data_IF_899342654340
#
_entry.id   IF_899342654340
#
_cell.length_a   1.000
_cell.length_b   1.000
_cell.length_c   1.000
_cell.angle_alpha   90.00
_cell.angle_beta   90.00
_cell.angle_gamma   90.00
#
_symmetry.space_group_name_H-M   'P 1'
#
loop_
_entity.id
_entity.type
_entity.pdbx_description
1 polymer ?
#
# COMPACT_ATOMS: atom_id res chain seq x y z
N UNK A 1 14.69 -11.94 -11.38
CA UNK A 1 13.51 -11.67 -10.34
C UNK A 1 13.57 -13.32 -10.18
N UNK A 2 13.82 -14.21 -8.98
CA UNK A 2 13.20 -15.43 -8.54
C UNK A 2 11.85 -15.93 -8.40
N UNK A 3 11.73 -17.23 -8.47
CA UNK A 3 10.45 -16.91 -8.67
C UNK A 3 8.99 -16.75 -7.46
N UNK A 4 9.88 -16.67 -6.06
CA UNK A 4 9.62 -15.81 -5.21
C UNK A 4 8.87 -14.34 -5.29
N UNK A 5 10.12 -13.99 -5.74
CA UNK A 5 9.97 -12.33 -5.89
C UNK A 5 8.69 -11.92 -7.20
N UNK A 6 8.50 -12.84 -8.19
CA UNK A 6 7.51 -12.90 -9.24
C UNK A 6 6.24 -12.91 -8.18
N UNK A 7 6.25 -13.91 -7.52
CA UNK A 7 4.87 -14.10 -6.89
C UNK A 7 4.24 -13.04 -5.98
N UNK A 8 5.13 -12.41 -5.30
CA UNK A 8 5.03 -11.06 -4.22
C UNK A 8 4.92 -9.68 -5.36
N UNK A 9 5.52 -9.75 -6.19
CA UNK A 9 5.32 -8.43 -7.38
C UNK A 9 3.83 -8.59 -7.65
N UNK A 10 3.21 -10.20 -8.16
CA UNK A 10 1.83 -10.32 -8.54
C UNK A 10 1.04 -9.38 -7.62
N UNK A 11 1.32 -10.18 -6.11
CA UNK A 11 0.48 -10.02 -4.89
C UNK A 11 0.17 -8.65 -4.70
N UNK A 12 1.47 -8.03 -4.92
CA UNK A 12 1.24 -6.06 -4.47
C UNK A 12 0.38 -5.73 -5.96
N UNK A 13 0.47 -6.29 -6.98
CA UNK A 13 -0.06 -5.35 -8.09
C UNK A 13 -1.39 -5.94 -7.84
N UNK A 14 -1.67 -6.97 -7.19
CA UNK A 14 -3.43 -6.76 -6.97
C UNK A 14 -3.59 -6.03 -6.03
N UNK A 15 -2.85 -6.37 -4.76
CA UNK A 15 -3.48 -5.49 -3.60
C UNK A 15 -3.51 -3.57 -4.10
N UNK A 16 -2.59 -3.31 -4.99
CA UNK A 16 -2.68 -2.19 -5.25
C UNK A 16 -4.00 -1.62 -6.51
N UNK A 17 -4.27 -2.62 -7.04
CA UNK A 17 -5.40 -2.76 -7.87
C UNK A 17 -6.68 -2.42 -6.92
N UNK A 18 -6.95 -3.38 -6.34
CA UNK A 18 -8.14 -3.51 -5.39
C UNK A 18 -8.37 -1.73 -3.80
N UNK A 19 -6.70 -1.29 -4.22
CA UNK A 19 -6.78 -0.21 -2.94
C UNK A 19 -7.20 0.71 -4.16
N UNK A 20 -6.75 1.18 -5.70
CA UNK A 20 -7.28 1.71 -6.87
C UNK A 20 -8.97 1.78 -6.56
N UNK A 21 -9.65 0.68 -6.87
CA UNK A 21 -11.06 0.54 -7.25
C UNK A 21 -11.76 1.23 -5.45
N UNK A 22 -11.23 0.75 -4.42
CA UNK A 22 -11.35 1.18 -2.91
C UNK A 22 -11.38 2.80 -3.02
N UNK A 23 -10.87 3.33 -3.87
CA UNK A 23 -10.14 5.13 -3.62
C UNK A 23 -10.90 5.52 -4.47
N UNK A 24 -12.16 5.04 -5.99
CA UNK A 24 -12.46 5.61 -6.36
C UNK A 24 -13.69 6.57 -5.88
N UNK A 25 -14.55 6.07 -5.50
CA UNK A 25 -15.97 6.63 -4.72
C UNK A 25 -15.28 7.67 -3.48
N UNK A 26 -14.77 7.73 -2.91
CA UNK A 26 -13.64 8.77 -1.88
C UNK A 26 -13.47 10.02 -2.53
N UNK A 27 -12.71 9.60 -4.00
CA UNK A 27 -12.04 10.74 -5.13
C UNK A 27 -13.61 11.39 -5.55
N UNK A 28 -14.54 10.82 -6.24
CA UNK A 28 -16.00 11.15 -6.38
C UNK A 28 -16.41 11.83 -5.47
N UNK A 29 -16.44 11.54 -4.39
CA UNK A 29 -16.43 12.84 -3.34
C UNK A 29 -16.43 13.72 -3.23
N UNK A 30 -14.93 13.99 -3.18
CA UNK A 30 -13.75 14.51 -2.59
C UNK A 30 -14.18 16.13 -4.14
N UNK A 31 -14.37 15.47 -5.01
CA UNK A 31 -14.47 15.90 -6.56
C UNK A 31 -16.03 17.09 -6.40
N UNK A 32 -17.21 16.14 -5.72
CA UNK A 32 -18.24 16.86 -5.19
C UNK A 32 -18.63 18.07 -4.63
N UNK A 33 -17.54 18.09 -3.72
CA UNK A 33 -16.90 19.04 -2.33
C UNK A 33 -16.49 20.18 -2.68
N UNK A 34 -15.02 19.32 -2.57
CA UNK A 34 -13.81 20.69 -3.07
C UNK A 34 -13.88 21.05 -4.61
N UNK A 35 -14.33 20.75 -5.62
CA UNK A 35 -14.60 20.67 -6.78
C UNK A 35 -12.97 19.78 -7.61
N UNK A 36 -12.75 20.11 -8.69
CA UNK A 36 -11.95 19.55 -9.70
C UNK A 36 -10.17 19.81 -8.76
N UNK A 37 -9.90 21.11 -9.12
CA UNK A 37 -8.85 21.67 -7.96
C UNK A 37 -8.51 21.69 -6.82
N UNK A 38 -9.39 21.74 -6.18
CA UNK A 38 -9.29 20.38 -4.78
C UNK A 38 -9.01 19.32 -4.57
N UNK A 39 -9.49 18.44 -5.59
CA UNK A 39 -9.49 17.18 -6.01
C UNK A 39 -8.06 16.55 -6.27
N UNK A 40 -7.76 17.49 -7.78
CA UNK A 40 -6.25 17.12 -7.57
C UNK A 40 -4.82 17.28 -7.16
N UNK A 41 -5.25 18.70 -5.96
CA UNK A 41 -4.41 18.96 -5.09
C UNK A 41 -4.37 17.88 -3.83
N UNK A 42 -5.60 17.12 -3.74
CA UNK A 42 -5.52 16.34 -2.56
C UNK A 42 -4.78 15.57 -2.56
N UNK A 43 -4.49 15.09 -1.30
CA UNK A 43 -3.08 13.88 -1.10
C UNK A 43 -3.51 12.33 -1.50
N UNK A 44 -4.98 12.30 -1.36
CA UNK A 44 -5.18 10.85 -1.90
C UNK A 44 -5.40 10.64 -3.61
N UNK A 45 -5.89 11.75 -3.87
CA UNK A 45 -4.99 11.87 -5.44
C UNK A 45 -3.84 11.45 -5.93
N UNK A 46 -3.15 12.20 -5.27
CA UNK A 46 -1.58 12.25 -5.31
C UNK A 46 -0.61 10.10 -5.36
N UNK A 47 -1.75 9.84 -3.98
CA UNK A 47 -1.53 8.07 -3.81
C UNK A 47 -2.04 7.61 -4.94
N UNK A 48 -3.43 7.78 -5.62
CA UNK A 48 -3.57 6.80 -6.44
C UNK A 48 -2.67 6.96 -7.73
N UNK A 49 -2.01 7.92 -8.02
CA UNK A 49 -1.45 7.79 -9.15
C UNK A 49 0.32 7.13 -8.66
N UNK A 50 0.86 7.26 -7.66
CA UNK A 50 1.93 6.78 -6.92
C UNK A 50 1.47 5.07 -7.12
N UNK A 51 0.04 4.90 -7.22
CA UNK A 51 -0.35 3.25 -6.51
C UNK A 51 -0.47 2.80 -8.45
N UNK A 52 -0.84 3.92 -9.38
CA UNK A 52 -0.34 3.59 -10.58
C UNK A 52 1.15 3.03 -11.22
N UNK A 53 1.83 4.45 -11.01
CA UNK A 53 3.19 4.11 -10.92
C UNK A 53 3.86 2.95 -10.57
N UNK A 54 3.65 2.92 -9.08
CA UNK A 54 3.74 1.42 -8.26
C UNK A 54 3.67 -0.15 -9.67
N UNK A 55 2.28 -0.40 -9.94
CA UNK A 55 1.91 -1.25 -10.67
C UNK A 55 2.43 -1.43 -11.65
N UNK A 56 3.05 -0.06 -12.36
CA UNK A 56 3.43 -0.33 -13.73
C UNK A 56 4.91 -0.96 -13.48
N UNK A 57 5.51 -0.59 -12.83
CA UNK A 57 6.99 -0.60 -12.35
C UNK A 57 7.30 -2.20 -11.93
N UNK A 58 6.57 -2.56 -11.03
CA UNK A 58 5.68 -4.21 -10.78
C UNK A 58 5.90 -5.15 -12.02
N UNK A 59 5.04 -4.20 -12.43
CA UNK A 59 4.48 -5.39 -14.11
C UNK A 59 5.58 -5.19 -14.67
N UNK A 60 6.41 -4.41 -14.57
CA UNK A 60 8.13 -4.36 -15.94
C UNK A 60 8.96 -5.30 -15.10
N UNK A 61 8.05 -5.77 -14.06
CA UNK A 61 9.06 -6.69 -13.13
C UNK A 61 10.77 -6.23 -12.64
N UNK A 62 10.98 -4.83 -12.09
CA UNK A 62 11.65 -4.11 -11.73
C UNK A 62 11.61 -4.41 -10.47
N UNK A 63 12.55 -4.91 -10.11
CA UNK A 63 12.83 -5.49 -8.22
C UNK A 63 12.91 -3.99 -7.14
N UNK A 64 13.76 -2.93 -7.77
CA UNK A 64 13.60 -1.48 -6.97
C UNK A 64 12.57 -1.02 -6.78
N UNK A 65 11.62 -1.16 -7.63
CA UNK A 65 9.91 -1.17 -7.40
C UNK A 65 9.50 -1.91 -6.25
N UNK A 66 9.89 -2.81 -5.53
CA UNK A 66 9.33 -3.92 -4.33
C UNK A 66 10.18 -2.95 -3.23
N UNK A 67 11.19 -2.37 -3.10
CA UNK A 67 11.54 -1.57 -2.24
C UNK A 67 11.22 -0.21 -2.10
N UNK A 68 10.57 0.47 -3.33
CA UNK A 68 9.92 1.74 -3.17
C UNK A 68 8.66 1.39 -2.69
N UNK A 69 7.94 0.70 -3.37
CA UNK A 69 6.65 0.16 -2.46
C UNK A 69 6.53 0.07 -0.67
N UNK A 70 8.06 -0.90 -0.86
CA UNK A 70 7.84 -1.05 1.30
C UNK A 70 8.24 0.77 1.72
N UNK A 71 9.11 1.12 1.74
CA UNK A 71 8.89 2.72 2.04
C UNK A 71 7.75 3.17 2.01
N UNK A 72 7.04 3.41 0.89
CA UNK A 72 6.07 4.31 0.23
C UNK A 72 4.90 3.69 1.19
N UNK A 73 4.80 3.02 1.17
CA UNK A 73 3.88 2.38 2.05
C UNK A 73 4.18 2.24 3.39
N UNK A 74 5.26 1.88 3.83
CA UNK A 74 4.92 2.02 5.29
C UNK A 74 5.21 3.60 5.70
N UNK A 75 5.52 4.15 5.14
CA UNK A 75 5.35 5.80 5.11
C UNK A 75 3.67 6.13 5.57
N UNK A 76 2.90 6.04 5.14
CA UNK A 76 2.49 5.79 4.79
C UNK A 76 1.15 5.25 6.13
N UNK A 77 1.19 3.85 6.28
CA UNK A 77 0.88 3.31 7.52
C UNK A 77 0.89 3.75 9.23
N UNK A 78 2.25 4.60 8.89
CA UNK A 78 3.19 5.41 9.95
C UNK A 78 2.23 6.93 10.04
N UNK A 79 1.66 7.75 8.66
CA UNK A 79 1.30 8.93 8.48
C UNK A 79 0.06 8.99 8.88
N UNK A 80 -0.13 8.09 8.26
CA UNK A 80 -2.05 8.03 8.28
C UNK A 80 -2.70 7.13 8.94
N UNK A 81 -2.03 6.38 9.55
CA UNK A 81 -3.04 5.42 10.50
C UNK A 81 -2.10 5.26 11.76
N UNK A 82 -0.90 5.07 11.91
CA UNK A 82 -0.44 5.17 13.32
C UNK A 82 0.11 6.62 14.26
N UNK A 83 -0.05 7.37 13.39
CA UNK A 83 0.58 9.06 13.97
C UNK A 83 -0.36 9.85 14.05
N UNK A 84 -1.36 10.37 13.21
CA UNK A 84 -2.93 10.64 12.58
C UNK A 84 -3.63 10.30 14.31
N UNK A 85 -3.73 9.11 15.09
CA UNK A 85 -4.13 8.98 16.09
C UNK A 85 -2.94 8.97 17.30
N UNK A 86 -2.51 9.69 17.96
CA UNK A 86 -1.43 9.31 18.66
C UNK A 86 -2.11 8.59 19.87
N UNK A 87 -2.91 8.71 20.66
CA UNK A 87 -3.47 7.99 21.66
C UNK A 87 -3.64 6.73 21.83
N UNK A 88 -3.75 6.34 20.54
CA UNK A 88 -3.31 4.67 19.70
C UNK A 88 -2.58 3.79 19.38
N UNK A 89 -1.52 4.67 18.85
CA UNK A 89 -0.57 3.76 18.49
C UNK A 89 -0.51 2.49 17.17
N UNK A 90 0.45 1.45 17.62
CA UNK A 90 0.12 0.45 16.71
C UNK A 90 -1.25 -0.18 17.15
N UNK A 91 -1.23 -0.30 18.35
CA UNK A 91 -2.48 -1.61 18.82
C UNK A 91 -3.88 -1.11 18.46
N UNK A 92 -4.13 0.64 18.55
CA UNK A 92 -5.36 1.22 18.29
C UNK A 92 -5.56 1.29 17.14
N UNK A 93 -4.49 1.36 16.31
CA UNK A 93 -4.63 1.10 14.48
C UNK A 93 -5.03 -0.10 14.23
N UNK A 94 -4.44 -1.09 14.80
CA UNK A 94 -5.60 -2.48 14.23
C UNK A 94 -6.85 -2.63 15.54
N UNK A 95 -7.14 -2.00 16.17
CA UNK A 95 -8.65 -2.22 16.80
C UNK A 95 -8.68 -1.44 15.85
N UNK A 96 -8.79 0.27 15.20
CA UNK A 96 -9.84 0.90 14.19
C UNK A 96 -9.88 -0.29 13.11
N UNK A 97 -9.61 -1.30 12.65
CA UNK A 97 -9.72 -2.37 11.70
C UNK A 97 -10.47 -2.94 12.10
N UNK A 98 -10.78 -3.54 13.25
CA UNK A 98 -11.83 -4.46 13.85
C UNK A 98 -12.87 -3.57 14.01
N UNK A 99 -12.62 -2.67 14.73
CA UNK A 99 -14.14 -1.69 15.31
C UNK A 99 -14.76 -1.59 13.62
N UNK A 100 -14.11 -1.11 11.95
CA UNK A 100 -15.00 -0.56 11.12
C UNK A 100 -15.30 -2.11 10.56
N UNK A 101 -14.81 -3.43 10.80
CA UNK A 101 -15.43 -4.69 10.39
C UNK A 101 -16.65 -4.88 11.21
N UNK A 102 -16.62 -4.73 12.46
CA UNK A 102 -17.77 -5.19 13.41
C UNK A 102 -18.71 -3.91 12.92
N UNK A 103 -18.54 -2.47 13.09
CA UNK A 103 -19.74 -1.60 12.49
C UNK A 103 -20.08 -1.66 11.03
N UNK A 104 -19.94 -2.64 10.22
CA UNK A 104 -20.18 -3.04 8.88
C UNK A 104 -19.65 -2.27 8.02
N UNK A 105 -18.70 -0.92 8.12
CA UNK A 105 -18.10 -0.23 7.75
C UNK A 105 -17.29 -0.91 6.41
N UNK A 106 -17.49 -1.32 5.47
CA UNK A 106 -16.98 -2.61 4.90
C UNK A 106 -15.91 -2.09 3.81
N UNK A 107 -15.89 -0.86 2.91
CA UNK A 107 -14.65 0.22 2.44
C UNK A 107 -13.88 0.88 3.62
N UNK A 108 -14.07 0.94 4.84
CA UNK A 108 -13.40 1.50 5.33
C UNK A 108 -12.17 0.54 6.31
N UNK A 109 -12.97 -0.92 6.36
CA UNK A 109 -12.12 -1.64 6.76
C UNK A 109 -10.99 -2.38 5.94
N UNK A 110 -11.85 -2.53 4.47
CA UNK A 110 -10.93 -2.75 3.68
C UNK A 110 -9.59 -1.99 3.47
N UNK A 111 -9.70 -0.78 3.28
CA UNK A 111 -8.53 0.39 3.01
C UNK A 111 -7.91 0.52 4.39
N UNK A 112 -8.51 -0.08 5.15
CA UNK A 112 -7.33 -0.22 6.49
C UNK A 112 -6.73 -1.06 6.51
N UNK A 113 -7.34 -2.38 6.17
CA UNK A 113 -6.47 -3.78 5.97
C UNK A 113 -5.66 -3.63 4.97
N UNK A 114 -5.75 -3.39 3.81
CA UNK A 114 -4.77 -3.05 2.67
C UNK A 114 -3.94 -1.92 3.19
N UNK A 115 -4.06 -0.84 3.97
CA UNK A 115 -2.93 0.10 4.59
C UNK A 115 -1.49 -0.78 5.45
N UNK A 116 -1.84 -2.17 5.78
CA UNK A 116 -1.57 -2.84 7.06
C UNK A 116 -0.83 -3.56 5.67
N UNK A 117 -1.80 -4.15 5.03
CA UNK A 117 -1.09 -6.01 4.37
C UNK A 117 -0.21 -5.47 3.11
N UNK A 118 -0.44 -4.65 2.49
CA UNK A 118 1.11 -3.58 1.50
C UNK A 118 2.50 -3.73 1.55
N UNK A 119 2.67 -2.97 2.99
CA UNK A 119 4.06 -2.81 3.62
C UNK A 119 4.36 -4.36 4.14
N UNK A 120 3.68 -5.23 4.82
CA UNK A 120 4.09 -6.74 4.88
C UNK A 120 4.38 -7.67 3.83
N UNK A 121 3.96 -6.83 3.08
CA UNK A 121 4.49 -8.26 1.58
C UNK A 121 5.36 -7.42 0.88
N UNK A 122 5.40 -6.28 0.93
CA UNK A 122 6.48 -5.47 0.19
C UNK A 122 7.31 -5.65 1.05
N UNK A 123 7.62 -5.72 2.66
CA UNK A 123 8.73 -5.94 3.64
C UNK A 123 9.32 -7.56 3.17
N UNK A 124 8.43 -8.64 2.90
CA UNK A 124 8.82 -10.35 2.90
C UNK A 124 9.36 -9.83 1.36
N UNK A 125 9.09 -8.95 0.51
CA UNK A 125 9.62 -8.84 -0.61
C UNK A 125 11.02 -8.63 -0.73
N UNK A 126 11.67 -7.18 0.29
CA UNK A 126 12.40 -6.89 0.54
C UNK A 126 13.70 -8.02 1.00
N UNK A 127 13.30 -8.72 1.64
CA UNK A 127 13.52 -9.95 2.55
C UNK A 127 14.16 -11.01 1.67
N UNK A 128 13.58 -11.30 0.91
CA UNK A 128 13.81 -12.57 -0.19
C UNK A 128 14.23 -12.17 -1.10
N UNK A 129 14.50 -10.43 -2.10
CA UNK A 129 15.82 -9.90 -2.42
C UNK A 129 17.09 -9.91 -1.53
N UNK A 130 17.35 -9.42 -0.26
CA UNK A 130 18.25 -9.74 0.45
C UNK A 130 19.03 -11.34 0.32
N UNK A 131 18.42 -11.96 0.61
CA UNK A 131 18.22 -13.56 0.95
C UNK A 131 19.02 -14.04 -0.97
N UNK A 132 18.20 -13.91 -1.66
CA UNK A 132 18.73 -14.49 -3.23
C UNK A 132 19.92 -13.15 -3.72
N UNK A 133 20.49 -12.21 -3.19
CA UNK A 133 21.55 -11.51 -3.43
C UNK A 133 22.55 -12.22 -2.59
N UNK A 134 22.45 -12.67 -1.70
CA UNK A 134 23.41 -13.07 -0.51
C UNK A 134 23.81 -14.67 -1.05
N UNK A 135 22.48 -15.22 -2.01
CA UNK A 135 23.21 -16.53 -2.40
C UNK A 135 23.91 -16.56 -3.61
N UNK A 136 23.66 -15.41 -4.86
CA UNK A 136 23.98 -15.42 -5.96
C UNK A 136 25.59 -14.60 -5.83
N UNK A 137 26.13 -13.84 -4.30
CA UNK A 137 27.80 -13.37 -4.59
C UNK A 137 28.60 -14.84 -3.64
N UNK A 138 27.72 -15.75 -2.96
CA UNK A 138 28.57 -17.06 -2.35
C UNK A 138 28.73 -17.61 -3.29
N UNK A 139 28.56 -17.71 -4.94
CA UNK A 139 28.32 -19.10 -5.95
C UNK A 139 29.62 -18.35 -6.32
N UNK A 140 30.25 -16.97 -7.10
CA UNK A 140 31.12 -16.41 -7.50
C UNK A 140 32.52 -15.86 -6.68
#
# INVERSE_FOLDING_TARGET
MSKKLKIISKILITLYIVSIMLSISPIYKMLTFYGFIGTVLSSAFLYIIVMFVLCFFLYKKNIKAIFVSFVSSLFILLTSTIFFNPDYGIIGSLKLVFVRLVNGHLQMFAMSFLAWLIPIVAGIGVVFYFIDQNRNSSKN
#
